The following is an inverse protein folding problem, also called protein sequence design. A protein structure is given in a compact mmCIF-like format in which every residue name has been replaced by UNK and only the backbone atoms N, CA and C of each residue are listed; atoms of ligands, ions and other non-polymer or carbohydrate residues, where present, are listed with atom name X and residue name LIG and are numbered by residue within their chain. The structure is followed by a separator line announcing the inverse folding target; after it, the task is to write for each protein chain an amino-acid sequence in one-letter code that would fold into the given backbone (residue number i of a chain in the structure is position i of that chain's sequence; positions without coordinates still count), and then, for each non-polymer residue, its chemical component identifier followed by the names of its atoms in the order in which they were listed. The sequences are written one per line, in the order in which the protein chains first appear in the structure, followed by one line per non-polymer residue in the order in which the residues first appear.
data_IF_001815653194
#
_entry.id   IF_001815653194
#
_cell.length_a   1.000
_cell.length_b   1.000
_cell.length_c   1.000
_cell.angle_alpha   90.00
_cell.angle_beta   90.00
_cell.angle_gamma   90.00
#
_symmetry.space_group_name_H-M   'P 1'
#
loop_
_entity.id
_entity.type
_entity.pdbx_description
1 polymer ?
#
# COMPACT_ATOMS: atom_id res chain seq x y z
N UNK A 1 1.06 -12.56 15.10
CA UNK A 1 1.33 -10.95 15.20
C UNK A 1 2.84 -10.97 14.76
N UNK A 2 4.05 -10.63 15.31
CA UNK A 2 5.13 -10.53 15.39
C UNK A 2 5.77 -11.20 14.77
N UNK A 3 5.12 -12.68 14.06
CA UNK A 3 5.62 -13.38 13.11
C UNK A 3 5.32 -12.60 12.18
N UNK A 4 4.23 -12.39 11.71
CA UNK A 4 3.99 -11.79 10.49
C UNK A 4 4.88 -10.73 10.00
N UNK A 5 5.36 -10.19 11.18
CA UNK A 5 6.14 -8.58 10.91
C UNK A 5 7.78 -8.94 10.72
N UNK A 6 8.83 -10.24 11.24
CA UNK A 6 9.46 -11.02 10.77
C UNK A 6 9.29 -11.71 9.53
N UNK A 7 8.57 -12.27 9.16
CA UNK A 7 8.31 -12.71 7.33
C UNK A 7 7.91 -11.58 6.33
N UNK A 8 7.26 -10.67 6.88
CA UNK A 8 7.14 -9.12 6.08
C UNK A 8 8.52 -8.42 6.01
N UNK A 9 9.57 -8.32 6.87
CA UNK A 9 10.99 -8.26 6.67
C UNK A 9 11.47 -8.96 6.21
N UNK A 10 11.92 -9.74 6.25
CA UNK A 10 12.15 -11.02 5.63
C UNK A 10 11.78 -11.01 4.02
N UNK A 11 10.93 -11.31 3.33
CA UNK A 11 10.75 -10.62 2.50
C UNK A 11 10.80 -9.54 1.52
N UNK A 12 10.38 -8.64 1.91
CA UNK A 12 10.96 -7.28 1.47
C UNK A 12 12.59 -6.88 1.47
N UNK A 13 13.39 -7.87 2.46
CA UNK A 13 14.70 -7.48 2.18
C UNK A 13 15.34 -8.38 1.20
N UNK A 14 14.59 -10.01 1.33
CA UNK A 14 15.09 -10.68 0.02
C UNK A 14 14.63 -10.45 -0.94
N UNK A 15 13.46 -9.30 -1.60
CA UNK A 15 13.46 -8.63 -2.59
C UNK A 15 13.41 -7.15 -2.76
N UNK A 16 14.39 -6.92 -2.56
CA UNK A 16 14.11 -5.34 -2.25
C UNK A 16 14.32 -4.63 -3.21
N UNK A 17 15.26 -5.34 -4.67
CA UNK A 17 15.26 -4.54 -5.67
C UNK A 17 13.85 -4.62 -6.68
N UNK A 18 13.00 -6.00 -6.35
CA UNK A 18 11.90 -6.25 -7.32
C UNK A 18 10.93 -4.89 -7.05
N UNK A 19 11.05 -4.67 -5.14
CA UNK A 19 9.98 -4.26 -4.74
C UNK A 19 9.89 -2.48 -4.59
N UNK A 20 11.41 -2.16 -4.58
CA UNK A 20 11.83 -0.75 -4.52
C UNK A 20 11.12 -0.42 -6.36
N UNK A 21 11.92 -1.51 -7.35
CA UNK A 21 11.56 -1.17 -8.62
C UNK A 21 10.54 -0.98 -9.36
N UNK A 22 9.13 -1.87 -8.39
CA UNK A 22 7.70 -1.68 -8.43
C UNK A 22 7.22 -0.22 -8.19
N UNK A 23 7.41 -0.25 -6.72
CA UNK A 23 7.22 1.35 -6.35
C UNK A 23 8.00 2.66 -6.48
N UNK A 24 9.01 2.76 -7.03
CA UNK A 24 9.93 3.61 -7.46
C UNK A 24 9.22 4.05 -8.92
N UNK A 25 8.67 3.11 -9.88
CA UNK A 25 8.48 3.45 -11.18
C UNK A 25 7.45 4.73 -10.92
N UNK A 26 6.56 4.49 -9.77
CA UNK A 26 5.23 5.31 -9.47
C UNK A 26 5.35 6.52 -8.24
N UNK A 27 6.28 6.04 -7.22
CA UNK A 27 6.73 6.81 -6.59
C UNK A 27 7.38 8.24 -6.77
N UNK A 28 8.80 7.37 -7.47
CA UNK A 28 9.54 8.46 -8.01
C UNK A 28 9.16 9.84 -8.92
N UNK A 29 8.12 9.58 -10.00
CA UNK A 29 7.40 10.64 -10.70
C UNK A 29 6.74 11.13 -10.07
N UNK A 30 5.82 10.73 -9.15
CA UNK A 30 4.94 11.02 -8.16
C UNK A 30 5.46 12.55 -6.86
N UNK A 31 6.81 12.20 -6.67
CA UNK A 31 7.47 13.18 -5.56
C UNK A 31 8.09 14.26 -6.29
N UNK A 32 8.43 13.90 -7.18
CA UNK A 32 9.04 14.71 -8.35
C UNK A 32 7.74 15.71 -8.71
N UNK A 33 6.49 15.54 -9.18
CA UNK A 33 5.24 16.25 -9.74
C UNK A 33 4.84 17.31 -7.96
N UNK A 34 4.71 16.41 -7.36
CA UNK A 34 4.46 16.69 -5.86
C UNK A 34 5.47 18.11 -5.18
N UNK A 35 6.50 18.06 -5.66
CA UNK A 35 7.82 19.05 -5.62
C UNK A 35 7.42 20.28 -6.31
N UNK A 36 7.56 19.70 -7.56
CA UNK A 36 7.75 21.08 -8.38
C UNK A 36 6.13 21.74 -8.25
N UNK A 37 4.91 21.35 -7.79
CA UNK A 37 3.80 22.07 -7.58
C UNK A 37 3.77 22.34 -6.05
N UNK A 38 4.66 22.03 -4.82
CA UNK A 38 5.27 23.13 -4.07
C UNK A 38 5.79 24.06 -4.67
N UNK A 39 6.83 23.78 -4.84
CA UNK A 39 7.80 25.40 -5.33
C UNK A 39 7.07 26.14 -6.11
N UNK A 40 6.29 25.84 -7.18
CA UNK A 40 5.54 27.00 -7.92
C UNK A 40 4.07 27.69 -7.09
N UNK A 41 3.70 26.53 -6.06
CA UNK A 41 2.42 27.34 -5.67
C UNK A 41 2.70 28.43 -4.25
N UNK A 42 4.51 28.23 -4.01
CA UNK A 42 4.74 28.56 -2.78
C UNK A 42 4.53 28.05 -1.47
N UNK A 43 5.25 28.43 -0.44
CA UNK A 43 5.21 27.50 0.68
C UNK A 43 3.76 28.07 1.25
N UNK A 44 3.19 29.41 1.26
CA UNK A 44 1.78 29.50 1.77
C UNK A 44 0.69 28.41 1.17
N UNK A 45 0.65 27.68 0.18
CA UNK A 45 -0.42 27.22 -0.36
C UNK A 45 -0.24 25.59 -0.19
N UNK A 46 0.17 25.22 1.00
CA UNK A 46 0.33 24.09 1.95
C UNK A 46 -1.07 23.11 1.30
N UNK A 47 -2.17 23.45 1.20
CA UNK A 47 -3.83 22.66 0.97
C UNK A 47 -3.21 22.74 -0.60
N UNK A 48 -2.83 23.40 -1.56
CA UNK A 48 -2.56 22.75 -3.20
C UNK A 48 -1.58 21.16 -3.14
N UNK A 49 -0.61 21.57 -2.01
CA UNK A 49 0.70 20.43 -1.79
C UNK A 49 -0.09 19.32 -1.46
N UNK A 50 -1.14 19.45 -0.94
CA UNK A 50 -2.20 18.46 0.14
C UNK A 50 -2.61 18.16 -0.58
N UNK A 51 -3.79 18.41 -1.73
CA UNK A 51 -4.49 17.73 -2.73
C UNK A 51 -3.87 17.49 -4.00
N UNK A 52 -2.72 17.65 -3.93
CA UNK A 52 -1.61 17.24 -5.05
C UNK A 52 -1.62 16.05 -4.83
N UNK A 53 -1.33 15.55 -3.34
CA UNK A 53 -0.51 14.58 -3.30
C UNK A 53 -1.77 13.35 -2.81
N UNK A 54 -2.48 14.12 -2.22
CA UNK A 54 -3.68 13.09 -2.34
C UNK A 54 -4.69 12.42 -3.78
N UNK A 55 -4.75 13.23 -4.91
CA UNK A 55 -4.71 12.82 -5.67
C UNK A 55 -3.60 12.09 -6.63
N UNK A 56 -2.73 12.10 -6.60
CA UNK A 56 -1.68 11.52 -7.40
C UNK A 56 -1.49 10.45 -6.34
N UNK A 57 -1.44 9.71 -5.11
CA UNK A 57 -1.72 8.98 -4.32
C UNK A 57 -3.16 8.38 -4.62
N UNK A 58 -4.24 8.47 -5.20
CA UNK A 58 -5.57 7.79 -5.24
C UNK A 58 -5.33 7.27 -6.77
N UNK A 59 -5.10 7.98 -7.79
CA UNK A 59 -4.70 7.58 -8.99
C UNK A 59 -3.75 6.55 -9.28
N UNK A 60 -3.05 6.63 -8.46
CA UNK A 60 -1.32 5.78 -9.20
C UNK A 60 -0.93 4.51 -7.98
N UNK A 61 -1.57 4.74 -6.98
CA UNK A 61 -1.36 4.22 -6.01
C UNK A 61 -1.73 2.33 -6.50
N UNK A 62 -3.06 2.29 -7.17
CA UNK A 62 -3.52 0.87 -7.29
C UNK A 62 -2.85 0.29 -8.37
N UNK A 63 -2.10 1.12 -9.00
CA UNK A 63 -0.91 0.13 -10.65
C UNK A 63 -0.14 -0.65 -9.45
N UNK A 64 0.88 0.17 -8.34
CA UNK A 64 2.15 -0.65 -7.57
C UNK A 64 1.49 -1.42 -6.70
N UNK A 65 0.29 -0.77 -5.55
CA UNK A 65 -0.17 -2.28 -5.20
C UNK A 65 -1.10 -3.23 -6.34
N UNK A 66 -1.46 -3.18 -6.75
CA UNK A 66 -1.51 -4.45 -7.74
C UNK A 66 -0.23 -5.11 -8.53
N UNK A 67 0.61 -4.73 -8.82
CA UNK A 67 1.75 -5.20 -9.09
C UNK A 67 2.84 -6.13 -7.82
N UNK A 68 2.75 -5.53 -6.98
CA UNK A 68 3.18 -5.83 -5.11
C UNK A 68 2.41 -7.13 -4.99
N UNK A 69 1.08 -7.24 -4.91
CA UNK A 69 0.25 -8.17 -4.35
C UNK A 69 0.40 -9.27 -5.50
N UNK A 70 0.56 -9.45 -7.09
CA UNK A 70 0.61 -10.53 -7.72
C UNK A 70 2.19 -10.54 -7.44
N UNK A 71 3.39 -9.89 -7.00
CA UNK A 71 4.88 -10.35 -6.88
C UNK A 71 4.94 -11.09 -5.78
N UNK A 72 3.93 -10.89 -4.66
CA UNK A 72 4.54 -11.54 -3.31
C UNK A 72 3.47 -12.75 -3.60
N UNK A 73 2.61 -13.20 -3.92
CA UNK A 73 1.67 -13.91 -4.93
C UNK A 73 2.71 -15.14 -5.30
N UNK A 74 3.24 -15.12 -6.23
CA UNK A 74 4.25 -15.92 -6.79
C UNK A 74 5.28 -16.46 -6.02
N UNK A 75 5.71 -14.97 -5.45
CA UNK A 75 7.09 -15.47 -4.20
C UNK A 75 6.47 -16.63 -3.08
N UNK A 76 5.11 -16.26 -2.80
CA UNK A 76 4.45 -17.12 -1.53
C UNK A 76 4.30 -18.49 -2.43
N UNK A 77 3.48 -18.89 -3.92
CA UNK A 77 3.36 -19.86 -4.08
C UNK A 77 5.17 -20.66 -4.44
N UNK A 78 6.15 -20.35 -4.76
CA UNK A 78 7.62 -20.59 -4.96
C UNK A 78 7.77 -19.98 -5.95
N UNK A 79 7.33 -19.60 -6.91
CA UNK A 79 7.52 -19.19 -8.33
C UNK A 79 8.43 -17.98 -8.68
N UNK A 80 8.90 -17.68 -9.57
CA UNK A 80 9.78 -16.46 -10.45
C UNK A 80 8.81 -15.61 -10.55
N UNK A 81 9.19 -14.09 -10.27
CA UNK A 81 8.18 -13.13 -11.05
C UNK A 81 9.01 -12.17 -11.38
N UNK A 82 9.13 -11.40 -12.57
CA UNK A 82 9.93 -10.52 -13.32
C UNK A 82 8.95 -8.93 -12.61
N UNK A 83 9.63 -7.75 -12.42
CA UNK A 83 9.12 -6.65 -12.67
C UNK A 83 8.05 -6.58 -14.37
N UNK A 84 8.33 -7.04 -14.45
CA UNK A 84 7.57 -6.64 -16.11
C UNK A 84 6.48 -7.31 -16.08
N UNK A 85 6.39 -8.49 -15.34
CA UNK A 85 5.23 -9.64 -15.22
C UNK A 85 3.90 -8.89 -14.33
N UNK A 86 4.86 -8.25 -13.31
CA UNK A 86 4.07 -7.70 -11.69
C UNK A 86 3.76 -6.51 -12.54
N UNK A 87 4.27 -5.71 -13.12
CA UNK A 87 3.36 -4.19 -13.50
C UNK A 87 2.63 -4.44 -14.69
N UNK A 88 2.59 -5.29 -15.31
CA UNK A 88 1.35 -5.58 -16.30
C UNK A 88 0.26 -5.98 -15.79
N UNK A 89 0.54 -6.91 -14.95
CA UNK A 89 -0.83 -7.24 -13.61
C UNK A 89 -1.77 -5.95 -13.38
N UNK A 90 -0.10 -4.96 -12.48
CA UNK A 90 -0.72 -3.99 -12.03
C UNK A 90 -1.60 -3.20 -12.99
N UNK A 91 -0.84 -3.31 -13.95
CA UNK A 91 -1.21 -2.58 -14.97
C UNK A 91 -3.14 -3.01 -15.10
N UNK A 92 -2.98 -4.21 -15.82
CA UNK A 92 -4.25 -4.75 -15.93
C UNK A 92 -5.45 -4.83 -14.38
N UNK A 93 -5.19 -4.69 -13.33
CA UNK A 93 -5.84 -4.76 -12.14
C UNK A 93 -6.23 -2.86 -12.04
N UNK A 94 -5.06 -2.24 -12.25
CA UNK A 94 -5.47 -0.65 -12.15
C UNK A 94 -6.69 0.03 -11.88
N UNK A 95 -7.64 -0.61 -12.40
CA UNK A 95 -9.03 0.36 -12.92
C UNK A 95 -10.18 -0.49 -11.96
N UNK A 96 -10.14 -1.65 -11.12
CA UNK A 96 -10.55 -2.50 -11.00
C UNK A 96 -9.84 -1.76 -9.33
N UNK A 97 -9.22 -1.70 -8.79
CA UNK A 97 -8.35 -1.51 -7.87
C UNK A 97 -8.82 0.08 -7.42
N UNK A 98 -8.45 1.00 -8.35
CA UNK A 98 -9.12 2.16 -8.05
C UNK A 98 -10.67 2.38 -7.64
N UNK A 99 -11.34 1.36 -8.57
CA UNK A 99 -13.10 1.47 -8.39
C UNK A 99 -13.25 0.92 -7.01
N UNK A 100 -12.33 -0.09 -6.84
CA UNK A 100 -12.45 -0.80 -5.41
C UNK A 100 -12.15 -0.06 -4.09
N UNK A 101 -11.62 0.70 -4.24
CA UNK A 101 -10.17 1.51 -3.26
C UNK A 101 -11.22 2.93 -3.39
N UNK A 102 -11.71 3.28 -4.04
CA UNK A 102 -12.59 4.28 -3.76
C UNK A 102 -14.11 4.30 -3.65
N UNK A 103 -14.49 3.25 -3.75
CA UNK A 103 -15.83 2.89 -3.17
C UNK A 103 -15.63 2.71 -1.72
N UNK A 104 -14.93 1.98 -1.23
CA UNK A 104 -14.21 1.60 0.12
C UNK A 104 -14.01 2.84 0.78
N UNK A 105 -13.20 3.74 0.09
CA UNK A 105 -12.90 5.14 0.53
C UNK A 105 -13.96 6.24 1.20
N UNK A 106 -15.08 6.24 0.69
CA UNK A 106 -16.90 6.71 0.50
C UNK A 106 -17.40 5.84 1.53
N UNK A 107 -17.60 4.99 2.01
CA UNK A 107 -18.21 4.14 3.36
C UNK A 107 -16.96 4.52 4.36
N UNK A 108 -15.66 4.07 4.37
CA UNK A 108 -14.99 4.74 5.82
C UNK A 108 -15.11 5.97 5.65
N UNK A 109 -14.89 7.07 4.92
CA UNK A 109 -15.43 8.58 5.13
C UNK A 109 -16.67 8.69 5.99
N UNK A 110 -17.52 8.23 5.20
CA UNK A 110 -18.73 8.08 5.72
C UNK A 110 -19.20 7.67 7.16
N UNK A 111 -18.24 6.56 7.33
CA UNK A 111 -18.16 5.95 8.77
C UNK A 111 -17.38 6.78 9.56
N UNK A 112 -15.97 7.57 9.50
CA UNK A 112 -15.75 8.51 10.08
C UNK A 112 -16.40 9.60 10.55
N UNK A 113 -17.61 10.64 9.21
CA UNK A 113 -18.60 11.61 9.47
C UNK A 113 -19.07 11.18 10.39
N UNK A 114 -19.78 9.99 10.69
CA UNK A 114 -20.85 9.31 11.46
C UNK A 114 -20.21 9.40 13.14
N UNK A 115 -19.10 8.70 13.33
CA UNK A 115 -18.17 8.92 14.57
C UNK A 115 -16.97 7.94 14.41
N UNK A 116 -15.99 8.03 14.90
CA UNK A 116 -14.65 7.95 14.78
C UNK A 116 -14.57 6.30 14.89
N UNK A 117 -15.10 5.14 15.44
CA UNK A 117 -15.75 3.62 16.11
C UNK A 117 -16.04 3.58 14.87
N UNK A 118 -17.02 3.89 14.10
CA UNK A 118 -17.42 3.18 12.74
C UNK A 118 -16.92 3.28 11.53
N UNK A 119 -16.19 4.40 11.63
CA UNK A 119 -15.10 4.85 10.43
C UNK A 119 -13.81 3.50 10.72
N UNK A 120 -13.15 3.36 11.87
CA UNK A 120 -12.56 2.27 11.72
C UNK A 120 -12.71 0.76 11.72
N UNK A 121 -14.26 0.50 12.03
CA UNK A 121 -14.49 -0.61 11.82
C UNK A 121 -14.57 -0.96 10.54
N UNK A 122 -15.09 0.06 9.39
CA UNK A 122 -14.98 -0.20 8.05
C UNK A 122 -13.74 -0.38 7.22
N UNK A 123 -13.46 0.52 7.62
CA UNK A 123 -11.33 0.40 7.56
C UNK A 123 -10.97 -1.04 7.64
N UNK A 124 -11.01 -1.64 8.86
CA UNK A 124 -10.67 -2.87 9.19
C UNK A 124 -11.35 -4.16 8.43
N UNK A 125 -12.76 -3.71 8.13
CA UNK A 125 -13.02 -4.54 7.62
C UNK A 125 -13.16 -4.75 5.90
N UNK A 126 -12.49 -3.91 5.08
CA UNK A 126 -11.67 -3.33 3.81
C UNK A 126 -10.24 -3.88 4.00
N UNK A 127 -9.91 -4.27 5.00
CA UNK A 127 -8.23 -3.95 5.17
C UNK A 127 -7.27 -4.94 3.87
N UNK A 128 -8.64 -6.32 3.75
CA UNK A 128 -7.58 -7.15 2.85
C UNK A 128 -8.83 -6.84 1.19
N UNK A 129 -9.37 -5.61 0.97
CA UNK A 129 -9.79 -5.67 -0.64
C UNK A 129 -8.91 -6.00 -1.50
N UNK A 130 -7.99 -5.08 -1.32
CA UNK A 130 -6.52 -5.15 -2.37
C UNK A 130 -6.26 -6.55 -2.97
N UNK A 131 -5.87 -7.51 -1.70
CA UNK A 131 -5.46 -8.86 -2.23
C UNK A 131 -6.52 -9.49 -3.01
N UNK A 132 -7.92 -9.28 -2.45
CA UNK A 132 -9.02 -10.14 -2.99
C UNK A 132 -9.63 -9.66 -4.03
N UNK A 133 -8.75 -8.04 -4.46
CA UNK A 133 -9.33 -7.51 -5.93
C UNK A 133 -8.85 -7.72 -7.03
N UNK A 134 -6.82 -8.35 -6.83
CA UNK A 134 -6.21 -8.90 -7.14
C UNK A 134 -6.00 -10.52 -7.44
N UNK A 135 -6.33 -11.14 -6.51
CA UNK A 135 -5.87 -12.51 -6.60
C UNK A 135 -7.03 -13.22 -6.98
N UNK A 136 -8.16 -13.36 -6.55
CA UNK A 136 -9.59 -14.02 -6.65
C UNK A 136 -11.00 -13.54 -7.76
N UNK A 137 -10.24 -11.75 -8.53
CA UNK A 137 -10.62 -11.67 -10.07
C UNK A 137 -12.72 -11.87 -9.59
N UNK A 138 -13.12 -11.43 -8.90
CA UNK A 138 -14.28 -11.32 -8.28
C UNK A 138 -14.10 -9.73 -8.56
N UNK A 139 -16.08 -9.32 -9.05
CA UNK A 139 -16.38 -8.14 -9.28
C UNK A 139 -15.88 -7.15 -7.85
N UNK A 140 -16.04 -5.65 -8.19
CA UNK A 140 -15.61 -4.82 -6.81
C UNK A 140 -16.17 -5.23 -5.57
N UNK A 141 -18.45 -5.15 -5.76
CA UNK A 141 -18.90 -5.90 -4.54
C UNK A 141 -18.58 -7.20 -3.76
N UNK A 142 -18.17 -8.11 -4.46
CA UNK A 142 -17.84 -9.60 -4.03
C UNK A 142 -16.64 -9.66 -3.44
N UNK A 143 -15.68 -8.56 -3.60
CA UNK A 143 -14.23 -8.65 -2.87
C UNK A 143 -14.34 -7.87 -1.82
N UNK A 144 -15.18 -7.09 -1.71
CA UNK A 144 -15.65 -5.96 -0.56
C UNK A 144 -16.43 -6.98 0.52
N UNK A 145 -17.18 -7.68 0.24
CA UNK A 145 -18.11 -8.87 1.46
C UNK A 145 -16.96 -9.99 1.52
N UNK A 146 -15.88 -10.44 0.45
CA UNK A 146 -14.65 -11.54 0.39
C UNK A 146 -13.61 -10.31 1.53
N UNK A 147 -13.19 -9.62 1.67
CA UNK A 147 -12.81 -8.50 2.62
C UNK A 147 -13.12 -8.68 3.80
N UNK A 148 -14.45 -8.33 3.99
CA UNK A 148 -15.10 -8.47 5.32
C UNK A 148 -15.68 -9.74 5.71
N UNK A 149 -15.50 -11.27 5.35
CA UNK A 149 -15.27 -12.23 5.75
C UNK A 149 -14.04 -12.85 6.24
N UNK A 150 -13.18 -12.50 5.77
CA UNK A 150 -11.47 -12.81 5.85
C UNK A 150 -11.04 -12.05 7.13
N UNK A 151 -11.18 -10.53 7.40
CA UNK A 151 -11.32 -9.56 8.29
C UNK A 151 -11.73 -10.31 9.67
N UNK A 152 -13.07 -11.33 9.65
CA UNK A 152 -13.94 -11.16 10.62
C UNK A 152 -12.82 -12.32 11.48
N UNK A 153 -12.88 -11.67 12.90
CA UNK A 153 -12.41 -12.37 13.70
C UNK A 153 -11.00 -12.02 14.20
N UNK A 154 -10.34 -11.32 13.41
CA UNK A 154 -9.27 -11.00 13.17
C UNK A 154 -8.80 -9.57 13.26
N UNK A 155 -9.87 -8.56 13.39
CA UNK A 155 -9.63 -7.20 13.33
C UNK A 155 -9.24 -6.54 14.22
N UNK A 156 -8.71 -6.99 15.30
CA UNK A 156 -7.95 -6.21 16.59
C UNK A 156 -6.79 -6.53 15.96
N UNK A 157 -6.32 -7.89 15.44
CA UNK A 157 -5.01 -7.98 15.26
C UNK A 157 -4.37 -7.39 14.02
N UNK A 158 -5.47 -7.12 12.93
CA UNK A 158 -4.71 -6.57 11.89
C UNK A 158 -4.92 -5.15 12.08
N UNK A 159 -5.68 -4.23 13.28
CA UNK A 159 -5.40 -3.05 13.93
C UNK A 159 -4.35 -2.72 14.69
N UNK A 160 -4.08 -3.73 15.44
CA UNK A 160 -2.82 -3.43 16.18
C UNK A 160 -1.52 -3.92 14.80
N UNK A 161 -1.22 -4.57 14.29
CA UNK A 161 -0.87 -4.63 12.98
C UNK A 161 -0.27 -3.57 12.73
N UNK A 162 -1.38 -2.88 11.85
CA UNK A 162 -1.21 -1.42 10.98
C UNK A 162 -1.20 -0.08 12.09
N UNK A 163 -1.37 -0.41 13.11
CA UNK A 163 -0.97 0.83 14.06
C UNK A 163 0.99 0.94 14.75
N UNK A 164 0.72 -0.45 15.08
CA UNK A 164 2.26 -0.53 15.27
C UNK A 164 3.20 -0.06 14.02
N UNK A 165 3.11 -0.75 12.63
CA UNK A 165 4.11 -0.56 11.56
C UNK A 165 4.19 1.21 11.23
N UNK A 166 2.42 2.06 11.21
CA UNK A 166 2.43 3.43 11.21
C UNK A 166 3.05 4.05 12.21
N UNK A 167 3.01 3.61 13.63
CA UNK A 167 4.15 4.46 14.62
C UNK A 167 5.59 4.08 14.66
N UNK A 168 5.72 3.30 14.18
CA UNK A 168 7.15 2.98 12.93
C UNK A 168 7.71 3.82 12.12
N UNK A 169 6.78 3.92 11.21
CA UNK A 169 7.22 5.01 9.68
C UNK A 169 6.99 6.26 10.31
N UNK A 170 6.25 6.85 11.41
CA UNK A 170 6.18 7.94 12.09
C UNK A 170 7.79 8.11 12.79
N UNK A 171 8.38 7.09 13.58
CA UNK A 171 9.75 7.10 13.98
C UNK A 171 10.33 7.39 13.38
N UNK A 172 9.95 6.50 12.15
CA UNK A 172 11.47 6.49 10.61
C UNK A 172 11.43 8.03 9.70
N UNK A 173 10.08 8.43 9.81
CA UNK A 173 10.09 9.53 8.98
C UNK A 173 10.52 10.85 9.95
N UNK A 174 10.52 10.94 11.52
CA UNK A 174 10.99 11.65 12.23
C UNK A 174 12.70 12.04 12.23
N UNK A 175 13.18 10.86 11.91
CA UNK A 175 14.65 10.61 12.19
C UNK A 175 14.86 11.29 10.27
N UNK A 176 14.53 11.03 9.50
CA UNK A 176 15.02 11.56 8.29
C UNK A 176 14.25 13.06 8.03
N UNK A 177 13.32 13.20 8.58
CA UNK A 177 13.10 14.85 8.41
C UNK A 177 13.89 15.87 9.14
N UNK A 178 13.89 15.04 10.83
CA UNK A 178 14.42 15.85 11.50
C UNK A 178 16.11 16.63 10.58
N UNK A 179 17.28 16.14 10.16
CA UNK A 179 17.96 17.17 9.89
C UNK A 179 17.62 18.57 8.57
N UNK A 180 16.38 18.33 7.79
CA UNK A 180 15.83 19.21 7.55
C UNK A 180 15.24 20.33 8.21
N UNK A 181 14.27 20.17 9.04
CA UNK A 181 13.94 21.22 9.97
C UNK A 181 14.99 21.86 10.50
N UNK A 182 15.93 21.38 11.23
CA UNK A 182 17.17 22.07 11.73
C UNK A 182 18.23 22.76 10.65
N UNK A 183 18.19 22.72 9.54
CA UNK A 183 18.56 23.20 8.20
C UNK A 183 17.88 24.50 7.64
N UNK A 184 16.37 24.57 8.02
CA UNK A 184 15.31 25.25 7.80
C UNK A 184 15.68 26.75 8.88
N UNK A 185 15.78 25.95 10.17
CA UNK A 185 15.50 26.81 11.63
C UNK A 185 17.22 27.37 11.30
N UNK A 186 17.88 27.29 10.97
CA UNK A 186 19.37 27.83 10.64
C UNK A 186 19.25 28.70 9.89
N UNK A 187 18.15 28.98 9.28
CA UNK A 187 18.39 29.90 7.81
C UNK A 187 19.12 29.15 6.47
N UNK A 188 20.13 28.77 6.52
CA UNK A 188 20.76 27.97 5.73
C UNK A 188 20.28 28.04 3.92
N UNK A 189 20.76 28.68 3.17
CA UNK A 189 20.23 28.81 2.11
C UNK A 189 21.16 27.57 0.64
N UNK A 190 20.58 26.73 0.98
CA UNK A 190 20.85 25.34 0.82
C UNK A 190 19.11 24.87 -0.26
N UNK A 191 19.40 24.55 -0.95
CA UNK A 191 18.30 23.19 -2.31
C UNK A 191 18.54 22.17 -1.54
N UNK A 192 17.67 21.87 -1.22
CA UNK A 192 17.22 20.28 -0.54
C UNK A 192 16.39 19.96 -1.35
N UNK A 193 15.67 20.40 -2.32
CA UNK A 193 14.64 19.71 -3.04
C UNK A 193 14.92 18.44 -3.85
N UNK A 194 16.14 18.05 -4.39
CA UNK A 194 16.47 16.54 -4.32
C UNK A 194 16.73 15.53 -3.50
N UNK A 195 17.20 15.99 -2.32
CA UNK A 195 17.28 15.46 -0.97
C UNK A 195 16.07 15.03 -0.83
N UNK A 196 14.83 15.78 -0.60
CA UNK A 196 13.57 15.45 -0.09
C UNK A 196 13.00 14.71 -0.77
N UNK A 197 13.13 14.71 -2.48
CA UNK A 197 12.48 13.62 -3.31
C UNK A 197 13.08 12.45 -3.18
N UNK A 198 14.55 11.85 -2.80
CA UNK A 198 15.09 10.91 -2.23
C UNK A 198 14.77 10.51 -1.40
N UNK A 199 14.30 11.01 0.06
CA UNK A 199 14.00 10.64 1.53
C UNK A 199 12.14 10.47 0.83
N UNK A 200 11.71 10.89 0.60
CA UNK A 200 10.02 10.35 0.05
C UNK A 200 10.22 9.09 -0.47
N UNK A 201 11.20 9.24 -1.51
CA UNK A 201 11.23 7.78 -2.11
C UNK A 201 11.42 6.49 -1.30
N UNK A 202 12.56 7.29 -0.44
CA UNK A 202 12.70 5.97 0.52
C UNK A 202 11.63 5.20 1.30
N UNK A 203 11.06 6.14 1.83
CA UNK A 203 9.93 6.03 3.00
C UNK A 203 8.88 5.81 1.98
N UNK A 204 8.52 6.11 0.46
CA UNK A 204 7.46 5.34 -0.23
C UNK A 204 8.05 3.51 -0.12
N UNK A 205 9.38 3.33 -0.09
CA UNK A 205 9.45 1.83 -0.31
C UNK A 205 9.19 1.04 0.87
N UNK A 206 9.28 2.29 2.32
CA UNK A 206 9.23 1.40 3.44
C UNK A 206 7.15 1.07 3.47
N UNK A 207 6.99 2.07 3.24
CA UNK A 207 5.67 1.76 3.50
C UNK A 207 4.60 0.67 2.75
N UNK A 208 6.15 -0.09 2.04
CA UNK A 208 5.18 -1.71 1.11
C UNK A 208 4.96 -2.28 2.67
N UNK A 209 6.06 -2.10 3.95
CA UNK A 209 5.42 -3.37 4.83
C UNK A 209 4.67 -3.16 5.18
N UNK A 210 3.01 -2.37 5.24
CA UNK A 210 2.06 -2.26 5.45
C UNK A 210 1.31 -3.53 4.25
N UNK A 211 1.38 -3.14 3.09
CA UNK A 211 1.29 -3.97 2.15
C UNK A 211 1.52 -5.04 2.21
N UNK A 212 2.26 -5.86 2.39
CA UNK A 212 2.83 -7.21 2.64
C UNK A 212 2.25 -7.65 3.79
N UNK A 213 2.19 -7.01 5.18
CA UNK A 213 1.66 -7.22 6.10
C UNK A 213 -0.12 -7.46 6.03
N UNK A 214 -0.55 -7.21 5.48
CA UNK A 214 -1.92 -7.22 5.18
C UNK A 214 -2.49 -8.24 3.84
N UNK A 215 -1.20 -8.59 2.91
CA UNK A 215 -1.09 -9.40 2.02
C UNK A 215 -0.84 -10.71 3.08
N UNK A 216 0.04 -11.01 3.67
CA UNK A 216 -0.21 -12.26 4.66
C UNK A 216 -0.86 -12.30 5.42
N UNK A 217 -1.49 -11.24 5.62
CA UNK A 217 -3.05 -11.81 6.95
C UNK A 217 -3.81 -12.48 5.42
N UNK A 218 -3.92 -11.64 4.25
CA UNK A 218 -5.10 -12.19 3.30
C UNK A 218 -4.76 -13.76 3.21
N UNK A 219 -3.15 -14.03 2.98
CA UNK A 219 -2.72 -15.36 2.58
C UNK A 219 -3.13 -16.07 3.20
N UNK A 220 -2.84 -15.96 4.93
CA UNK A 220 -2.83 -16.85 5.95
C UNK A 220 -4.86 -17.23 5.89
N UNK A 221 -5.41 -16.42 6.40
CA UNK A 221 -6.79 -16.35 5.72
C UNK A 221 -7.80 -16.96 4.95
N UNK A 222 -7.36 -16.74 3.93
CA UNK A 222 -7.76 -18.18 2.48
C UNK A 222 -6.79 -19.33 2.60
N UNK A 223 -5.82 -19.38 3.06
CA UNK A 223 -4.77 -21.00 3.27
C UNK A 223 -6.36 -21.90 4.31
N UNK A 224 -6.83 -21.15 5.69
CA UNK A 224 -7.52 -21.40 7.21
C UNK A 224 -8.85 -21.94 7.17
N UNK A 225 -9.50 -21.72 5.78
CA UNK A 225 -10.98 -21.51 5.49
C UNK A 225 -10.45 -23.59 4.98
N UNK A 226 -11.70 -24.13 5.05
CA UNK A 226 -11.89 -25.37 4.90
C UNK A 226 -12.53 -25.45 3.54
N UNK A 227 -12.05 -26.06 2.65
CA UNK A 227 -12.49 -25.99 0.93
C UNK A 227 -11.65 -25.44 0.13
N UNK A 228 -10.66 -24.61 0.43
CA UNK A 228 -9.72 -24.35 -0.69
C UNK A 228 -8.44 -25.10 -0.73
N UNK A 229 -8.52 -26.71 0.00
CA UNK A 229 -7.12 -27.42 -0.65
C UNK A 229 -7.57 -27.89 -1.82
N UNK A 230 -8.59 -27.88 -2.48
CA UNK A 230 -9.01 -28.61 -3.53
C UNK A 230 -9.16 -28.15 -5.05
N UNK A 231 -8.75 -26.83 -4.89
CA UNK A 231 -8.74 -26.59 -6.39
C UNK A 231 -7.19 -25.75 -6.77
N UNK A 232 -6.65 -26.48 -7.00
CA UNK A 232 -5.44 -26.56 -7.96
C UNK A 232 -6.00 -25.12 -9.04
N UNK A 233 -6.51 -24.44 -9.09
CA UNK A 233 -6.88 -23.81 -10.20
C UNK A 233 -5.76 -21.93 -10.50
N UNK A 234 -5.48 -22.22 -9.28
CA UNK A 234 -4.52 -20.85 -9.51
C UNK A 234 -3.28 -21.32 -10.58
N UNK A 235 -3.53 -22.82 -10.88
CA UNK A 235 -2.25 -23.17 -11.87
C UNK A 235 -3.06 -23.08 -13.68
N UNK A 236 -4.02 -22.93 -13.36
CA UNK A 236 -5.17 -23.37 -15.00
C UNK A 236 -5.31 -21.59 -15.75
N UNK A 237 -5.30 -20.40 -15.03
CA UNK A 237 -5.38 -19.30 -14.91
C UNK A 237 -4.41 -18.21 -15.40
N UNK A 238 -3.20 -18.98 -15.35
CA UNK A 238 -1.51 -18.50 -15.38
C UNK A 238 -0.93 -18.70 -17.03
N UNK A 239 -1.36 -19.71 -17.30
CA UNK A 239 -1.44 -20.04 -19.02
C UNK A 239 -2.36 -19.79 -19.75
N UNK A 240 -3.14 -19.07 -19.58
CA UNK A 240 -4.18 -18.75 -20.86
C UNK A 240 -3.96 -16.59 -20.88
#
# INVERSE_FOLDING_TARGET
MFNKFGEAFSLLFKHIWLFSAIVLTVSLPGNVIIKLITLSAGKANFMATLYASMWIEVIFAPLYIGALIYALARIKSGQSVTYREAMAVGLKKWFALFAARFIANIFISLGFLLLIVPGIMLALRYALLDPAVVLEDKGISASRARSTTLTAGRRWEILGAVVLLFLGLIVVSIFFYLPFGAIEALELSVNLAPVEILVDSVLSVITVLINIVLFLYYWEAVKGQPGTAASSSGEQQVQA
#
